data_IF_823370726459
#
_entry.id   IF_823370726459
#
_cell.length_a   1.000
_cell.length_b   1.000
_cell.length_c   1.000
_cell.angle_alpha   90.00
_cell.angle_beta   90.00
_cell.angle_gamma   90.00
#
_symmetry.space_group_name_H-M   'P 1'
#
loop_
_entity.id
_entity.type
_entity.pdbx_description
1 polymer ?
#
# COMPACT_ATOMS: atom_id res chain seq x y z
N UNK A 1 6.52 3.25 -13.03
CA UNK A 1 5.11 3.17 -12.88
C UNK A 1 4.48 2.88 -11.56
N UNK A 2 3.41 4.14 -11.46
CA UNK A 2 2.75 3.58 -10.02
C UNK A 2 1.28 3.31 -10.60
N UNK A 3 0.53 2.47 -10.20
CA UNK A 3 -1.21 2.69 -10.08
C UNK A 3 -1.25 2.60 -8.99
N UNK A 4 -2.67 3.36 -8.94
CA UNK A 4 -3.72 4.38 -7.81
C UNK A 4 -4.44 3.68 -8.00
N UNK A 5 -5.70 3.27 -6.68
CA UNK A 5 -6.58 3.24 -6.07
C UNK A 5 -6.87 3.73 -4.85
N UNK A 6 -8.15 3.98 -4.82
CA UNK A 6 -8.96 4.08 -3.43
C UNK A 6 -9.05 3.30 -2.84
N UNK A 7 -9.30 3.75 -1.50
CA UNK A 7 -9.34 2.63 -0.13
C UNK A 7 -10.27 3.93 0.88
N UNK A 8 -10.61 3.09 2.39
CA UNK A 8 -11.07 3.42 3.15
C UNK A 8 -10.91 3.14 4.31
N UNK A 9 -11.33 4.17 5.15
CA UNK A 9 -10.84 4.06 7.00
C UNK A 9 -12.18 4.06 7.30
N UNK A 10 -12.48 3.08 7.89
CA UNK A 10 -13.67 2.72 8.43
C UNK A 10 -13.12 2.53 9.91
N UNK A 11 -13.86 3.93 10.47
CA UNK A 11 -13.88 4.06 11.92
C UNK A 11 -14.27 3.66 13.01
N UNK A 12 -14.35 3.38 14.40
CA UNK A 12 -15.18 2.61 15.04
C UNK A 12 -16.51 3.07 15.14
N UNK A 13 -16.73 4.54 15.48
CA UNK A 13 -17.67 5.18 15.89
C UNK A 13 -18.35 5.64 14.36
N UNK A 14 -18.28 4.51 13.06
CA UNK A 14 -19.16 4.26 11.61
C UNK A 14 -18.87 5.85 11.09
N UNK A 15 -17.74 6.38 10.92
CA UNK A 15 -17.30 7.60 9.95
C UNK A 15 -16.35 6.18 8.91
N UNK A 16 -16.45 6.56 7.63
CA UNK A 16 -15.55 6.09 6.53
C UNK A 16 -14.92 7.81 5.93
N UNK A 17 -13.53 7.50 5.78
CA UNK A 17 -12.52 8.44 5.10
C UNK A 17 -11.80 7.95 4.04
N UNK A 18 -12.24 8.29 2.76
CA UNK A 18 -11.49 8.00 2.08
C UNK A 18 -9.93 8.32 1.73
N UNK A 19 -9.23 7.22 1.25
CA UNK A 19 -7.68 7.81 1.46
C UNK A 19 -7.04 7.13 -0.05
N UNK A 20 -6.34 7.34 -0.22
CA UNK A 20 -5.41 6.39 -1.39
C UNK A 20 -4.65 5.72 -1.03
N UNK A 21 -4.18 4.74 -1.99
CA UNK A 21 -3.30 3.69 -2.05
C UNK A 21 -2.73 3.40 -3.38
N UNK A 22 -1.46 2.87 -3.06
CA UNK A 22 -0.82 2.65 -4.45
C UNK A 22 0.10 1.69 -4.27
N UNK A 23 0.28 1.24 -5.66
CA UNK A 23 0.64 -0.41 -5.82
C UNK A 23 0.48 -0.82 -7.08
N UNK A 24 1.68 -1.98 -8.04
CA UNK A 24 3.14 -1.53 -7.39
C UNK A 24 3.56 -0.71 -8.24
N UNK A 25 4.49 -0.38 -7.60
CA UNK A 25 5.58 0.76 -8.17
C UNK A 25 6.67 -0.02 -8.69
N UNK A 26 6.95 0.63 -9.97
CA UNK A 26 7.83 -0.47 -10.89
C UNK A 26 8.73 0.44 -11.59
N UNK A 27 10.03 0.29 -11.78
CA UNK A 27 11.00 0.83 -12.27
C UNK A 27 11.77 -0.53 -13.40
N UNK A 28 11.96 -0.11 -14.13
CA UNK A 28 13.07 -1.15 -15.38
C UNK A 28 14.01 -1.71 -14.62
N UNK A 29 14.66 -2.74 -14.70
CA UNK A 29 16.10 -3.23 -13.78
C UNK A 29 16.92 -2.11 -14.31
N UNK A 30 17.35 -2.15 -15.54
CA UNK A 30 18.24 -0.63 -16.23
C UNK A 30 18.39 1.02 -15.50
N UNK A 31 17.09 0.79 -15.00
CA UNK A 31 17.02 2.52 -14.51
C UNK A 31 16.73 2.18 -12.86
N UNK A 32 16.78 0.84 -12.45
CA UNK A 32 16.89 0.59 -10.99
C UNK A 32 17.92 1.74 -10.22
N UNK A 33 18.03 2.27 -8.72
CA UNK A 33 19.15 2.65 -8.14
C UNK A 33 19.40 4.15 -8.64
N UNK A 34 19.12 4.80 -9.43
CA UNK A 34 18.86 6.23 -10.05
C UNK A 34 18.44 6.86 -9.57
N UNK A 35 17.24 6.99 -8.33
CA UNK A 35 16.26 7.78 -7.48
C UNK A 35 14.82 7.76 -8.50
N UNK A 36 14.78 7.18 -9.64
CA UNK A 36 13.25 7.48 -10.38
C UNK A 36 12.10 6.92 -9.55
N UNK A 37 12.41 5.72 -8.63
CA UNK A 37 11.34 5.06 -7.28
C UNK A 37 11.06 5.77 -6.55
N UNK A 38 12.34 6.67 -5.74
CA UNK A 38 11.59 7.64 -4.56
C UNK A 38 11.36 8.81 -5.61
N UNK A 39 11.43 9.32 -6.43
CA UNK A 39 10.90 10.64 -7.67
C UNK A 39 9.62 10.14 -7.83
N UNK A 40 9.50 9.13 -8.30
CA UNK A 40 7.74 8.56 -8.42
C UNK A 40 7.05 8.55 -7.02
N UNK A 41 7.32 8.09 -5.91
CA UNK A 41 6.96 8.54 -4.56
C UNK A 41 6.62 9.80 -4.42
N UNK A 42 7.88 10.49 -4.89
CA UNK A 42 7.03 12.13 -3.82
C UNK A 42 6.21 12.65 -4.76
N UNK A 43 6.55 12.09 -6.24
CA UNK A 43 5.54 12.91 -6.82
C UNK A 43 3.95 12.64 -6.66
N UNK A 44 3.65 11.59 -6.12
CA UNK A 44 2.37 10.51 -6.04
C UNK A 44 2.22 11.43 -4.28
N UNK A 45 3.10 11.70 -3.30
CA UNK A 45 2.50 12.18 -2.11
C UNK A 45 1.89 13.76 -2.93
N UNK A 46 2.66 14.27 -3.48
CA UNK A 46 2.41 15.81 -3.72
C UNK A 46 1.07 15.77 -4.77
N UNK A 47 0.74 14.84 -5.57
CA UNK A 47 -0.22 15.11 -5.98
C UNK A 47 -1.50 14.59 -5.00
N UNK A 48 -1.62 13.72 -3.88
CA UNK A 48 -2.58 13.17 -3.04
C UNK A 48 -2.66 14.39 -2.25
N UNK A 49 -1.67 15.22 -1.97
CA UNK A 49 -1.97 16.04 -1.01
C UNK A 49 -2.69 17.40 -1.40
N UNK A 50 -2.32 17.50 -3.43
CA UNK A 50 -3.42 18.71 -4.09
C UNK A 50 -4.68 18.09 -4.73
N UNK A 51 -4.77 17.19 -4.13
CA UNK A 51 -6.22 16.40 -4.08
C UNK A 51 -6.71 16.56 -3.46
N UNK A 52 -6.54 16.67 -2.05
CA UNK A 52 -7.05 16.72 -0.96
C UNK A 52 -7.76 15.56 -0.16
N UNK A 53 -6.38 14.74 -0.35
CA UNK A 53 -6.51 13.47 0.07
C UNK A 53 -6.01 13.80 1.62
N UNK A 54 -6.74 13.06 2.95
CA UNK A 54 -6.46 13.44 4.44
C UNK A 54 -4.79 12.18 4.78
N UNK A 55 -4.75 10.72 3.96
CA UNK A 55 -3.83 9.93 4.18
C UNK A 55 -3.59 9.10 2.86
N UNK A 56 -2.06 8.25 3.00
CA UNK A 56 -2.04 7.86 2.15
C UNK A 56 -1.73 6.42 3.15
N UNK A 57 -2.55 4.96 2.56
CA UNK A 57 -2.44 3.87 3.48
C UNK A 57 -1.79 3.11 2.38
N UNK A 58 -0.14 1.99 2.61
CA UNK A 58 -0.28 0.65 1.62
C UNK A 58 0.22 -0.56 2.67
N UNK A 59 0.92 -1.35 2.07
CA UNK A 59 0.80 -2.56 2.32
C UNK A 59 2.96 -2.30 1.44
N UNK A 60 3.66 -1.94 2.57
CA UNK A 60 4.88 -2.04 2.08
C UNK A 60 5.86 -2.21 3.38
N UNK A 61 7.49 -2.42 2.85
CA UNK A 61 8.14 -2.86 3.87
C UNK A 61 8.85 -1.41 4.59
N UNK A 62 8.65 -1.24 5.87
CA UNK A 62 9.13 0.27 6.89
C UNK A 62 10.04 0.49 6.19
N UNK A 63 11.38 -0.58 6.43
CA UNK A 63 13.14 -0.24 5.84
C UNK A 63 12.60 0.94 4.39
N UNK A 64 12.11 0.42 3.61
CA UNK A 64 11.97 1.19 2.64
C UNK A 64 11.11 2.88 2.24
N UNK A 65 9.72 2.56 3.16
CA UNK A 65 8.98 3.68 3.02
C UNK A 65 9.19 4.62 4.17
N UNK A 66 9.48 4.49 5.73
CA UNK A 66 9.45 5.72 6.89
C UNK A 66 10.28 6.08 6.02
N UNK A 67 11.25 6.55 5.29
CA UNK A 67 12.20 7.53 4.88
C UNK A 67 11.07 8.63 3.89
N UNK A 68 9.85 8.40 3.61
CA UNK A 68 9.31 9.38 3.19
C UNK A 68 8.41 9.86 3.67
N UNK A 69 8.46 9.61 4.69
CA UNK A 69 7.95 9.69 6.15
C UNK A 69 6.65 8.87 6.28
N UNK A 70 6.56 7.91 5.95
CA UNK A 70 5.15 6.57 6.14
C UNK A 70 5.46 6.25 7.62
N UNK A 71 4.82 5.77 8.67
CA UNK A 71 4.59 5.22 10.06
C UNK A 71 3.83 3.58 9.97
N UNK A 72 4.34 2.78 10.74
CA UNK A 72 3.38 1.42 10.65
C UNK A 72 2.35 1.84 11.34
N UNK A 73 0.80 1.40 10.60
CA UNK A 73 -0.46 1.83 10.73
C UNK A 73 -1.05 1.56 12.64
N UNK A 74 -0.19 0.53 13.08
CA UNK A 74 -0.48 0.88 14.53
C UNK A 74 -0.63 1.88 15.72
N UNK A 75 0.79 2.79 14.72
CA UNK A 75 0.66 4.49 15.66
C UNK A 75 -0.67 4.81 15.71
N UNK A 76 -1.65 4.78 14.26
CA UNK A 76 -2.84 5.77 14.47
C UNK A 76 -3.77 4.69 14.68
N UNK A 77 -3.58 2.82 15.09
CA UNK A 77 -4.71 2.57 16.08
C UNK A 77 -5.66 1.96 14.32
N UNK A 78 -4.94 2.25 13.00
CA UNK A 78 -5.21 1.66 12.08
C UNK A 78 -4.98 0.46 11.89
N UNK A 79 -6.10 -0.88 11.86
CA UNK A 79 -6.05 -2.24 11.22
C UNK A 79 -6.22 -2.67 10.08
N UNK A 80 -5.75 -3.97 9.45
CA UNK A 80 -6.31 -4.21 8.15
C UNK A 80 -7.82 -4.61 8.36
N UNK A 81 -7.90 -5.55 7.58
CA UNK A 81 -10.13 -5.02 6.81
C UNK A 81 -9.96 -6.63 7.83
N UNK A 82 -9.24 -7.21 8.29
CA UNK A 82 -9.64 -8.79 8.99
C UNK A 82 -9.34 -8.02 10.64
N UNK A 83 -9.33 -6.74 10.94
CA UNK A 83 -9.08 -6.21 12.67
C UNK A 83 -7.78 -6.62 13.35
N UNK A 84 -6.83 -6.91 12.01
CA UNK A 84 -5.53 -7.36 12.66
C UNK A 84 -4.51 -5.80 12.49
N UNK A 85 -3.31 -5.79 13.42
CA UNK A 85 -2.29 -4.84 13.27
C UNK A 85 -1.22 -5.93 12.27
N UNK A 86 -0.73 -4.99 11.40
CA UNK A 86 0.17 -5.88 10.06
C UNK A 86 1.46 -4.71 10.11
N UNK A 87 2.81 -5.23 10.34
CA UNK A 87 4.12 -4.77 10.40
C UNK A 87 4.25 -4.02 8.56
N UNK A 88 3.41 -4.79 7.75
CA UNK A 88 3.85 -3.84 6.18
C UNK A 88 2.28 -2.73 5.90
N UNK A 89 1.45 -2.86 6.92
CA UNK A 89 0.66 -1.94 6.79
C UNK A 89 1.29 -0.80 7.42
N UNK A 90 1.22 0.72 6.26
CA UNK A 90 1.58 1.74 6.54
C UNK A 90 0.88 2.89 6.31
N UNK A 91 0.90 3.94 7.04
CA UNK A 91 0.13 5.42 6.83
C UNK A 91 0.95 6.76 6.49
N UNK A 92 0.80 7.26 5.87
CA UNK A 92 1.58 8.75 5.77
C UNK A 92 -0.24 9.86 5.57
N UNK A 93 0.18 10.55 6.86
CA UNK A 93 -0.82 11.40 6.84
C UNK A 93 -0.34 12.73 5.65
N UNK A 94 -1.30 13.50 5.27
CA UNK A 94 -1.15 14.46 4.15
C UNK A 94 -1.73 15.56 4.80
N UNK A 95 -2.96 15.30 6.07
CA UNK A 95 -3.25 16.46 6.44
C UNK A 95 -3.21 15.84 7.69
N UNK A 96 -2.85 17.07 9.01
CA UNK A 96 -2.44 16.74 10.50
C UNK A 96 -3.73 16.36 11.16
N UNK A 97 -4.06 15.05 12.02
CA UNK A 97 -5.26 14.96 13.13
C UNK A 97 -6.00 14.30 12.24
N UNK A 98 -5.77 13.60 11.30
CA UNK A 98 -6.67 12.82 10.88
C UNK A 98 -6.73 11.29 11.41
N UNK A 99 -5.55 10.67 12.36
CA UNK A 99 -5.89 10.07 12.81
C UNK A 99 -6.00 10.46 14.29
N UNK A 100 -6.01 10.92 15.12
CA UNK A 100 -6.10 11.81 16.80
C UNK A 100 -6.93 10.76 17.13
N UNK A 101 -6.15 10.02 17.31
CA UNK A 101 -6.77 8.28 18.81
C UNK A 101 -7.85 8.07 17.80
N UNK A 102 -8.36 7.57 16.80
CA UNK A 102 -9.20 7.54 16.00
C UNK A 102 -8.94 5.73 15.31
N UNK A 103 -9.74 4.92 16.32
CA UNK A 103 -9.27 3.39 15.65
C UNK A 103 -9.96 2.91 14.66
N UNK A 104 -9.50 2.42 13.54
CA UNK A 104 -10.36 2.10 12.40
C UNK A 104 -9.59 0.52 11.71
N UNK A 105 -10.06 0.54 10.55
CA UNK A 105 -9.56 -0.24 9.36
C UNK A 105 -9.56 0.59 8.27
N UNK A 106 -8.17 -0.47 8.02
CA UNK A 106 -8.10 0.16 6.54
C UNK A 106 -8.32 -1.08 5.52
N UNK A 107 -9.63 -0.53 4.53
CA UNK A 107 -10.71 -1.42 3.71
C UNK A 107 -9.87 -0.90 2.28
N UNK A 108 -9.16 -1.89 1.45
CA UNK A 108 -8.97 -1.87 0.43
C UNK A 108 -9.78 -1.68 -0.99
N UNK A 109 -9.27 -1.12 -2.01
CA UNK A 109 -10.43 -1.61 -3.15
C UNK A 109 -10.66 -2.47 -3.48
N UNK A 110 -11.79 -2.91 -3.93
CA UNK A 110 -12.63 -4.17 -4.55
C UNK A 110 -11.69 -4.47 -6.00
N UNK A 111 -10.52 -3.36 -6.23
CA UNK A 111 -9.83 -3.38 -7.69
C UNK A 111 -9.04 -4.65 -7.07
N UNK A 112 -8.56 -5.22 -5.81
CA UNK A 112 -7.77 -6.16 -5.46
C UNK A 112 -8.57 -7.49 -5.13
N UNK A 113 -9.68 -7.43 -5.23
CA UNK A 113 -10.71 -9.13 -5.25
C UNK A 113 -10.37 -9.43 -6.89
N UNK A 114 -9.49 -10.66 -6.78
CA UNK A 114 -9.02 -11.54 -7.69
C UNK A 114 -9.98 -13.12 -7.97
N UNK A 115 -10.59 -12.82 -8.59
CA UNK A 115 -11.44 -14.27 -9.01
C UNK A 115 -10.26 -14.98 -9.88
N UNK A 116 -9.84 -16.44 -9.01
CA UNK A 116 -8.75 -17.44 -9.69
C UNK A 116 -8.45 -18.10 -10.78
N UNK A 117 -9.91 -18.22 -11.19
CA UNK A 117 -10.17 -18.98 -12.14
C UNK A 117 -10.34 -17.68 -13.46
N UNK A 118 -10.76 -16.48 -13.43
CA UNK A 118 -10.47 -15.91 -14.38
C UNK A 118 -8.67 -15.24 -14.59
N UNK A 119 -8.23 -15.47 -13.86
CA UNK A 119 -6.81 -15.19 -13.49
C UNK A 119 -5.74 -15.77 -14.33
N UNK A 120 -6.02 -16.93 -13.60
CA UNK A 120 -5.88 -18.45 -14.77
C UNK A 120 -5.62 -18.29 -16.25
N UNK A 121 -7.05 -18.00 -16.79
CA UNK A 121 -7.79 -17.99 -17.91
C UNK A 121 -6.91 -17.01 -18.73
N UNK A 122 -6.81 -15.36 -17.89
CA UNK A 122 -5.90 -14.29 -18.44
C UNK A 122 -4.75 -14.34 -18.52
N UNK A 123 -3.75 -15.32 -17.85
CA UNK A 123 -2.48 -15.59 -17.32
C UNK A 123 -2.04 -16.52 -18.80
N UNK A 124 -3.05 -17.39 -18.51
CA UNK A 124 -2.70 -18.36 -20.09
C UNK A 124 -2.66 -17.71 -21.18
N UNK A 125 -2.90 -16.28 -21.73
CA UNK A 125 -2.68 -15.95 -22.78
C UNK A 125 -1.62 -14.99 -23.15
N UNK A 126 -0.72 -14.84 -22.26
CA UNK A 126 1.03 -14.57 -22.12
C UNK A 126 1.95 -16.02 -22.64
N UNK A 127 3.13 -15.35 -23.23
CA UNK A 127 3.93 -16.14 -23.33
C UNK A 127 4.44 -16.88 -21.63
N UNK A 128 4.81 -18.00 -21.78
CA UNK A 128 4.99 -18.95 -20.74
C UNK A 128 6.40 -18.20 -19.99
N UNK A 129 6.66 -17.80 -19.18
CA UNK A 129 7.61 -17.53 -18.57
C UNK A 129 8.10 -17.88 -16.94
N UNK A 130 9.07 -18.66 -16.09
CA UNK A 130 9.41 -19.44 -14.90
C UNK A 130 9.07 -18.06 -14.04
N UNK A 131 8.76 -18.57 -13.03
CA UNK A 131 8.01 -17.93 -11.62
C UNK A 131 9.48 -17.81 -11.17
N UNK A 132 10.03 -16.63 -11.00
CA UNK A 132 11.62 -15.86 -10.65
C UNK A 132 10.99 -15.62 -9.52
N UNK A 133 11.82 -15.87 -8.06
CA UNK A 133 11.81 -15.08 -6.68
C UNK A 133 12.61 -14.56 -6.44
N UNK A 134 13.28 -13.33 -6.10
CA UNK A 134 14.47 -12.52 -5.57
C UNK A 134 13.94 -12.52 -3.63
N UNK A 135 15.76 -12.56 -2.91
CA UNK A 135 15.38 -12.30 -2.01
C UNK A 135 14.92 -11.24 -1.38
N UNK A 136 13.98 -10.27 -1.65
CA UNK A 136 13.36 -9.17 -1.27
C UNK A 136 12.26 -9.70 -1.58
N UNK A 137 11.43 -10.15 -2.49
CA UNK A 137 10.17 -11.05 -2.32
C UNK A 137 9.70 -11.41 -1.34
N UNK A 138 10.90 -12.96 -1.22
CA UNK A 138 10.58 -13.19 0.55
C UNK A 138 10.89 -12.88 1.70
N UNK A 139 11.45 -12.16 2.00
CA UNK A 139 11.60 -11.29 3.04
C UNK A 139 10.25 -10.29 3.18
N UNK A 140 9.78 -9.77 1.99
CA UNK A 140 8.00 -8.93 2.28
C UNK A 140 7.35 -9.81 2.36
N UNK A 141 7.29 -11.02 1.95
CA UNK A 141 6.07 -11.83 2.08
C UNK A 141 6.24 -12.21 3.80
N UNK A 142 7.62 -12.55 4.03
CA UNK A 142 7.79 -12.81 5.74
C UNK A 142 7.14 -12.03 6.85
N UNK A 143 7.43 -10.63 5.86
CA UNK A 143 6.71 -9.60 6.54
C UNK A 143 5.97 -9.30 6.71
N UNK A 144 5.33 -9.40 5.80
CA UNK A 144 3.49 -9.24 5.43
C UNK A 144 2.73 -10.07 6.13
N UNK A 145 2.79 -11.41 6.02
CA UNK A 145 2.66 -11.91 6.68
C UNK A 145 2.64 -12.26 8.33
N UNK A 146 3.13 -11.56 9.18
CA UNK A 146 3.50 -10.67 10.89
C UNK A 146 2.26 -10.25 10.93
N UNK A 147 1.33 -10.22 11.22
CA UNK A 147 -0.02 -10.29 11.78
C UNK A 147 -0.40 -10.36 12.95
N UNK A 148 -1.20 -9.60 14.04
CA UNK A 148 -1.41 -9.86 15.17
C UNK A 148 -2.35 -9.02 15.60
#
# INVERSE_FOLDING_TARGET
>A
QIAYSRGNISYTWGVEEEVISFGPVSVLPAFQRQGIGSALITHTINLAQKMGFSAICIYGDPRYYSRFGFRCAEKYEIKTADDKFAVALQVLELRQGVSDNKPGRFIESAAFEVDENEFAKYEATFPFKEKAETDSQREFRFLASLRY
#
